data_IF_572781515781
#
_entry.id   IF_572781515781
#
_cell.length_a   1.000
_cell.length_b   1.000
_cell.length_c   1.000
_cell.angle_alpha   90.00
_cell.angle_beta   90.00
_cell.angle_gamma   90.00
#
_symmetry.space_group_name_H-M   'P 1'
#
loop_
_entity.id
_entity.type
_entity.pdbx_description
1 polymer ?
#
# COMPACT_ATOMS: atom_id res chain seq x y z
N UNK A 1 -2.75 -46.67 -0.85
CA UNK A 1 -1.82 -44.87 0.15
C UNK A 1 -3.43 -44.36 -0.36
N UNK A 2 -3.45 -43.52 0.68
CA UNK A 2 -5.37 -42.89 0.33
C UNK A 2 -4.01 -41.47 -0.45
N UNK A 3 -4.28 -40.71 -1.49
CA UNK A 3 -3.98 -39.80 -2.29
C UNK A 3 -5.35 -38.81 -1.92
N UNK A 4 -5.24 -37.49 -0.75
CA UNK A 4 -6.16 -36.64 -0.52
C UNK A 4 -6.37 -36.53 -2.38
N UNK A 5 -8.03 -36.13 -2.77
CA UNK A 5 -8.56 -35.31 -3.79
C UNK A 5 -7.22 -33.96 -4.27
N UNK A 6 -6.78 -33.56 -5.36
CA UNK A 6 -6.52 -32.57 -5.74
C UNK A 6 -7.00 -31.40 -5.54
N UNK A 7 -6.62 -30.71 -4.90
CA UNK A 7 -7.16 -29.05 -4.48
C UNK A 7 -7.68 -28.44 -5.69
N UNK A 8 -9.35 -27.84 -5.93
CA UNK A 8 -9.78 -27.37 -7.07
C UNK A 8 -9.24 -26.33 -7.30
N UNK A 9 -9.03 -25.66 -6.80
CA UNK A 9 -8.43 -23.79 -6.67
C UNK A 9 -6.93 -24.10 -6.01
N UNK A 10 -5.98 -22.79 -6.68
CA UNK A 10 -4.91 -22.47 -5.74
C UNK A 10 -5.38 -21.54 -4.82
N UNK A 11 -4.57 -21.34 -3.89
CA UNK A 11 -4.15 -20.63 -2.82
C UNK A 11 -3.99 -19.13 -3.43
N UNK A 12 -3.68 -18.99 -4.68
CA UNK A 12 -3.36 -17.63 -5.51
C UNK A 12 -4.43 -17.46 -6.39
N UNK A 13 -5.57 -18.13 -6.72
CA UNK A 13 -6.61 -18.44 -7.31
C UNK A 13 -7.60 -17.52 -6.50
N UNK A 14 -7.47 -17.92 -5.88
CA UNK A 14 -8.69 -17.40 -4.83
C UNK A 14 -8.38 -16.18 -4.14
N UNK A 15 -6.83 -15.85 -3.94
CA UNK A 15 -6.63 -14.45 -3.50
C UNK A 15 -6.61 -13.46 -4.61
N UNK A 16 -6.38 -14.00 -6.31
CA UNK A 16 -6.37 -13.54 -6.79
C UNK A 16 -8.03 -12.73 -7.60
N UNK A 17 -9.07 -13.50 -7.37
CA UNK A 17 -10.85 -13.50 -7.35
C UNK A 17 -11.10 -12.79 -6.05
N UNK A 18 -10.25 -12.36 -4.59
CA UNK A 18 -10.77 -11.90 -3.55
C UNK A 18 -10.40 -10.25 -4.08
N UNK A 19 -9.13 -10.33 -4.66
CA UNK A 19 -8.64 -9.08 -5.05
C UNK A 19 -9.62 -8.29 -5.90
N UNK A 20 -10.32 -9.46 -6.43
CA UNK A 20 -11.10 -8.62 -8.00
C UNK A 20 -12.32 -7.95 -7.47
N UNK A 21 -12.41 -8.96 -6.01
CA UNK A 21 -14.12 -8.14 -5.50
C UNK A 21 -13.51 -7.20 -5.06
N UNK A 22 -12.75 -7.13 -4.04
CA UNK A 22 -12.31 -5.81 -3.33
C UNK A 22 -12.13 -4.84 -4.30
N UNK A 23 -11.87 -4.50 -5.35
CA UNK A 23 -11.25 -3.75 -6.54
C UNK A 23 -12.84 -2.89 -7.22
N UNK A 24 -13.44 -4.17 -7.61
CA UNK A 24 -15.03 -3.65 -7.59
C UNK A 24 -15.84 -3.22 -7.45
N UNK A 25 -15.97 -4.09 -5.96
CA UNK A 25 -17.49 -4.11 -5.08
C UNK A 25 -17.13 -3.25 -3.45
N UNK A 26 -15.80 -3.81 -3.23
CA UNK A 26 -15.63 -3.45 -1.68
C UNK A 26 -15.37 -4.33 -0.58
N UNK A 27 -14.26 -4.11 -0.14
CA UNK A 27 -13.89 -4.78 1.24
C UNK A 27 -15.42 -6.04 1.72
N UNK A 28 -16.24 -5.22 1.99
CA UNK A 28 -17.84 -5.16 2.67
C UNK A 28 -18.39 -6.34 1.90
N UNK A 29 -17.70 -6.65 0.57
CA UNK A 29 -18.71 -7.30 -0.12
C UNK A 29 -17.61 -9.00 -0.47
N UNK A 30 -16.39 -9.22 0.35
CA UNK A 30 -15.62 -10.15 0.55
C UNK A 30 -16.37 -11.26 1.62
N UNK A 31 -16.77 -12.27 0.72
CA UNK A 31 -17.51 -13.63 1.50
C UNK A 31 -17.17 -14.99 0.87
N UNK A 32 -16.92 -15.74 1.85
CA UNK A 32 -17.20 -17.18 1.07
C UNK A 32 -18.14 -17.36 -0.39
N UNK A 33 -18.76 -17.32 -0.40
CA UNK A 33 -20.14 -16.99 -1.08
C UNK A 33 -19.50 -16.22 -2.61
N UNK A 34 -19.61 -15.06 -2.22
CA UNK A 34 -18.77 -14.23 -3.35
C UNK A 34 -17.69 -14.68 -4.24
N UNK A 35 -16.79 -15.24 -3.29
CA UNK A 35 -15.37 -15.60 -3.74
C UNK A 35 -15.96 -17.32 -4.57
N UNK A 36 -16.52 -18.17 -4.01
CA UNK A 36 -16.95 -19.34 -4.73
C UNK A 36 -18.12 -19.06 -6.30
N UNK A 37 -18.79 -17.87 -6.14
CA UNK A 37 -19.68 -17.69 -6.96
C UNK A 37 -18.10 -17.51 -8.31
N UNK A 38 -17.23 -16.43 -7.62
CA UNK A 38 -16.30 -16.01 -8.59
C UNK A 38 -15.80 -16.93 -9.48
N UNK A 39 -15.43 -17.92 -8.55
CA UNK A 39 -14.44 -18.57 -8.86
C UNK A 39 -15.54 -20.31 -9.89
N UNK A 40 -16.66 -19.34 -10.23
CA UNK A 40 -17.30 -20.25 -10.90
C UNK A 40 -18.03 -21.99 -10.21
N UNK A 41 -17.62 -21.71 -8.59
CA UNK A 41 -18.52 -22.60 -7.87
C UNK A 41 -19.20 -22.69 -6.45
N UNK A 42 -19.45 -23.61 -5.69
CA UNK A 42 -19.71 -23.51 -4.58
C UNK A 42 -18.05 -22.53 -3.59
N UNK A 43 -18.50 -22.58 -1.99
CA UNK A 43 -17.62 -21.72 -1.20
C UNK A 43 -17.09 -22.88 -0.50
N UNK A 44 -17.34 -24.44 -0.59
CA UNK A 44 -16.37 -25.34 0.10
C UNK A 44 -15.01 -25.80 -0.61
N UNK A 45 -14.60 -25.51 -1.82
CA UNK A 45 -13.38 -25.64 -2.54
C UNK A 45 -12.22 -24.25 -1.62
N UNK A 46 -12.61 -23.80 -1.50
CA UNK A 46 -11.76 -22.11 -0.81
C UNK A 46 -11.25 -22.81 0.93
N UNK A 47 -12.39 -24.07 1.60
CA UNK A 47 -11.88 -24.41 2.57
C UNK A 47 -10.98 -25.87 2.74
N UNK A 48 -10.86 -25.89 1.37
CA UNK A 48 -9.74 -27.15 1.24
C UNK A 48 -8.64 -26.65 1.39
N UNK A 49 -8.32 -25.20 1.02
CA UNK A 49 -6.66 -24.76 1.10
C UNK A 49 -6.60 -23.49 2.10
N UNK A 50 -7.63 -23.60 2.78
CA UNK A 50 -7.56 -22.47 3.39
C UNK A 50 -8.30 -22.88 4.70
N UNK A 51 -8.08 -22.02 6.40
CA UNK A 51 -8.99 -23.23 7.82
C UNK A 51 -9.78 -22.06 7.51
N UNK A 52 -9.96 -20.62 7.36
CA UNK A 52 -11.32 -19.26 7.26
C UNK A 52 -10.98 -18.76 6.59
N UNK A 53 -11.65 -17.70 6.79
CA UNK A 53 -11.82 -16.54 5.98
C UNK A 53 -10.45 -15.54 6.32
N UNK A 54 -10.29 -15.42 7.78
CA UNK A 54 -9.21 -14.73 8.20
C UNK A 54 -8.07 -15.01 7.39
N UNK A 55 -7.09 -16.41 6.96
CA UNK A 55 -6.47 -16.68 6.16
C UNK A 55 -6.38 -16.38 4.87
N UNK A 56 -7.53 -16.57 4.20
CA UNK A 56 -7.77 -16.09 2.98
C UNK A 56 -7.60 -14.48 2.96
N UNK A 57 -8.19 -13.65 3.78
CA UNK A 57 -7.88 -12.37 3.61
C UNK A 57 -6.78 -11.97 3.64
N UNK A 58 -5.44 -13.00 4.70
CA UNK A 58 -4.12 -12.42 5.09
C UNK A 58 -3.41 -12.51 3.44
N UNK A 59 -4.04 -13.79 2.96
CA UNK A 59 -3.57 -14.09 1.44
C UNK A 59 -3.59 -12.98 0.24
N UNK A 60 -5.40 -12.36 0.57
CA UNK A 60 -5.43 -10.76 -0.39
C UNK A 60 -4.57 -9.91 -0.26
N UNK A 61 -4.33 -9.54 1.19
CA UNK A 61 -3.59 -8.49 1.61
C UNK A 61 -2.36 -8.33 1.16
N UNK A 62 -1.46 -9.65 1.75
CA UNK A 62 -0.52 -10.27 0.83
C UNK A 62 -0.31 -9.83 -1.13
N UNK A 63 -1.15 -9.90 -1.61
CA UNK A 63 -1.91 -9.87 -3.00
C UNK A 63 -1.50 -8.29 -3.63
N UNK A 64 -2.61 -7.95 -2.65
CA UNK A 64 -2.56 -6.33 -2.11
C UNK A 64 -1.22 -5.46 -2.89
N UNK A 65 -0.39 -5.77 -1.41
CA UNK A 65 0.89 -5.65 -1.91
C UNK A 65 1.80 -5.69 -2.39
N UNK A 66 1.71 -7.09 -3.36
CA UNK A 66 2.12 -7.03 -4.33
C UNK A 66 1.85 -6.01 -5.59
N UNK A 67 0.61 -6.21 -5.84
CA UNK A 67 -0.14 -4.77 -6.29
C UNK A 67 0.97 -3.17 -6.27
N UNK A 68 0.86 -2.99 -5.26
CA UNK A 68 1.74 -1.71 -4.09
C UNK A 68 3.45 -1.41 -4.69
N UNK A 69 3.38 -2.97 -4.44
CA UNK A 69 4.91 -2.40 -4.34
C UNK A 69 5.65 -2.57 -5.88
N UNK A 70 4.37 -2.32 -6.76
CA UNK A 70 4.80 -2.88 -8.46
C UNK A 70 5.28 -1.07 -8.72
N UNK A 71 4.11 -0.24 -7.85
CA UNK A 71 4.00 1.15 -8.02
C UNK A 71 5.28 1.76 -7.04
N UNK A 72 5.67 1.58 -6.18
CA UNK A 72 6.77 1.77 -5.53
C UNK A 72 8.23 1.82 -6.72
N UNK A 73 8.32 0.24 -6.67
CA UNK A 73 9.46 0.03 -8.24
C UNK A 73 9.73 1.09 -9.34
N UNK A 74 8.20 1.12 -9.27
CA UNK A 74 8.52 2.55 -10.74
C UNK A 74 9.03 3.39 -10.22
N UNK A 75 8.34 4.04 -8.95
CA UNK A 75 9.15 5.48 -8.32
C UNK A 75 10.34 5.45 -7.94
N UNK A 76 11.04 4.79 -7.77
CA UNK A 76 12.58 4.16 -7.08
C UNK A 76 13.34 4.22 -8.70
N UNK A 77 13.18 3.84 -9.91
CA UNK A 77 13.66 4.09 -10.81
C UNK A 77 13.75 5.51 -11.28
N UNK A 78 12.41 6.53 -10.49
CA UNK A 78 12.85 7.71 -11.19
C UNK A 78 14.20 8.31 -10.91
N UNK A 79 14.27 9.65 -11.54
CA UNK A 79 15.51 10.71 -11.47
C UNK A 79 16.02 11.18 -9.79
N UNK A 80 14.64 11.34 -9.25
CA UNK A 80 14.31 11.66 -8.06
C UNK A 80 13.41 10.65 -7.39
N UNK A 81 14.17 9.13 -6.96
CA UNK A 81 13.41 8.00 -6.35
C UNK A 81 12.84 8.85 -5.17
N UNK A 82 13.14 9.38 -4.34
CA UNK A 82 12.00 9.73 -3.34
C UNK A 82 10.99 10.31 -3.82
N UNK A 83 10.87 11.35 -4.24
CA UNK A 83 9.73 11.83 -5.20
C UNK A 83 8.84 10.80 -5.98
N UNK A 84 9.54 10.28 -6.94
CA UNK A 84 8.63 9.41 -7.60
C UNK A 84 8.22 8.17 -6.63
N UNK A 85 8.62 7.89 -5.60
CA UNK A 85 7.78 7.03 -4.64
C UNK A 85 6.40 7.60 -3.97
N UNK A 86 6.73 8.96 -4.07
CA UNK A 86 5.66 9.71 -3.09
C UNK A 86 4.52 10.21 -4.22
N UNK A 87 4.75 10.04 -5.53
CA UNK A 87 3.59 10.81 -6.90
C UNK A 87 2.91 8.75 -7.00
N UNK A 88 3.81 7.96 -6.88
CA UNK A 88 3.34 6.60 -6.90
C UNK A 88 2.75 6.23 -6.16
N UNK A 89 2.60 6.07 -4.71
CA UNK A 89 2.06 6.20 -3.41
C UNK A 89 0.73 7.14 -3.96
N UNK A 90 0.47 8.50 -4.50
CA UNK A 90 -0.63 8.86 -4.70
C UNK A 90 -1.19 8.64 -5.77
N UNK A 91 -0.70 8.17 -6.85
CA UNK A 91 -1.14 7.57 -8.07
C UNK A 91 -1.82 5.99 -7.83
N UNK A 92 -1.18 5.39 -6.97
CA UNK A 92 -2.13 3.71 -6.29
C UNK A 92 -3.07 4.12 -5.95
N UNK A 93 -3.46 5.04 -4.80
CA UNK A 93 -4.56 5.65 -4.02
C UNK A 93 -5.90 6.06 -5.10
N UNK A 94 -5.39 6.55 -6.45
CA UNK A 94 -6.30 6.75 -7.62
C UNK A 94 -6.60 5.63 -8.50
N UNK A 95 -5.90 5.42 -8.78
CA UNK A 95 -6.17 4.07 -9.63
C UNK A 95 -6.69 3.17 -9.39
N UNK A 96 -5.85 2.49 -7.98
CA UNK A 96 -6.21 1.68 -6.91
C UNK A 96 -7.04 1.73 -5.47
N UNK A 97 -8.29 3.40 -5.87
CA UNK A 97 -8.59 3.22 -4.30
C UNK A 97 -9.06 2.31 -3.50
N UNK A 98 -9.79 1.43 -3.55
CA UNK A 98 -9.90 0.20 -2.95
C UNK A 98 -8.92 -0.15 -2.35
N UNK A 99 -8.11 -0.30 -3.02
CA UNK A 99 -7.19 -1.69 -2.48
C UNK A 99 -5.59 -0.61 -1.89
N UNK A 100 -5.87 0.43 -1.87
CA UNK A 100 -5.39 1.80 -1.14
C UNK A 100 -6.08 1.84 0.60
N UNK A 101 -7.25 2.04 0.41
CA UNK A 101 -8.06 1.98 1.35
C UNK A 101 -7.70 0.95 2.49
N UNK A 102 -8.09 -0.48 1.61
CA UNK A 102 -7.14 -1.40 2.39
C UNK A 102 -6.11 -1.66 3.04
N UNK A 103 -5.18 -1.24 2.55
CA UNK A 103 -3.63 -1.48 3.14
C UNK A 103 -3.23 -0.20 3.64
N UNK A 104 -3.74 1.06 3.05
CA UNK A 104 -3.45 2.39 4.33
C UNK A 104 -4.59 2.93 5.10
N UNK A 105 -5.62 2.59 5.08
CA UNK A 105 -6.77 3.21 6.02
C UNK A 105 -7.39 2.03 7.01
N UNK A 106 -6.71 0.82 6.97
CA UNK A 106 -7.48 0.14 7.65
C UNK A 106 -6.98 0.22 9.25
N UNK A 107 -7.50 -0.29 10.30
CA UNK A 107 -7.50 -0.38 11.63
C UNK A 107 -6.22 -1.24 11.85
N UNK A 108 -5.10 -0.57 12.45
CA UNK A 108 -3.85 -2.08 13.34
C UNK A 108 -4.03 -2.75 14.33
N UNK A 109 -4.23 -3.81 14.23
CA UNK A 109 -4.17 -4.72 15.74
C UNK A 109 -3.47 -4.27 17.08
N UNK A 110 -2.26 -3.69 16.73
CA UNK A 110 -1.51 -2.93 17.80
C UNK A 110 -1.39 -1.50 16.95
N UNK A 111 -1.79 -0.58 17.59
CA UNK A 111 -1.66 0.79 17.16
C UNK A 111 -0.15 1.37 17.52
N UNK A 112 0.89 1.45 16.09
CA UNK A 112 2.18 1.68 16.58
C UNK A 112 2.42 3.05 16.59
N UNK A 113 3.23 3.80 17.32
CA UNK A 113 3.46 5.05 17.44
C UNK A 113 4.09 5.56 16.08
N UNK A 114 3.89 6.66 15.85
CA UNK A 114 4.34 8.06 14.76
C UNK A 114 5.44 7.30 14.23
N UNK A 115 6.79 6.75 15.03
CA UNK A 115 7.62 6.90 14.76
C UNK A 115 8.30 4.87 14.06
N UNK A 116 7.07 4.34 14.11
CA UNK A 116 7.18 2.74 13.80
C UNK A 116 6.32 2.56 13.02
N UNK A 117 5.05 3.44 12.39
CA UNK A 117 3.84 3.15 11.57
C UNK A 117 4.45 2.73 10.15
N UNK A 118 5.61 3.56 9.74
CA UNK A 118 5.96 2.97 8.35
C UNK A 118 6.89 1.79 7.80
N UNK A 119 7.89 1.29 8.75
CA UNK A 119 8.06 -0.16 8.76
C UNK A 119 7.04 -1.22 8.93
N UNK A 120 6.10 -1.09 9.23
CA UNK A 120 4.80 -1.94 9.75
C UNK A 120 4.01 -2.15 9.03
N UNK A 121 3.29 -0.99 8.11
CA UNK A 121 2.74 -0.78 6.65
C UNK A 121 2.98 -0.95 5.73
N UNK A 122 4.28 -0.65 5.53
CA UNK A 122 5.25 -0.75 4.58
C UNK A 122 6.33 -1.75 4.21
N UNK A 123 5.92 -2.87 3.38
CA UNK A 123 7.46 -3.76 3.29
C UNK A 123 8.22 -3.37 2.42
N UNK A 124 8.26 -2.15 1.55
CA UNK A 124 9.10 -1.14 0.69
C UNK A 124 10.11 -0.46 1.81
N UNK A 125 9.71 -0.01 3.41
CA UNK A 125 9.92 0.86 4.13
C UNK A 125 11.96 0.96 4.03
N UNK A 126 12.64 0.03 3.91
CA UNK A 126 13.88 -0.38 3.97
C UNK A 126 14.43 0.48 2.56
N UNK A 127 13.95 0.29 1.37
CA UNK A 127 14.29 0.57 -0.01
C UNK A 127 14.19 1.79 -0.03
N UNK A 128 13.05 2.89 0.19
CA UNK A 128 12.16 4.06 0.18
C UNK A 128 13.20 4.77 1.09
N UNK A 129 13.52 4.37 1.97
CA UNK A 129 14.74 4.95 3.22
C UNK A 129 16.02 5.20 2.72
N UNK A 130 16.56 4.46 2.24
CA UNK A 130 17.89 4.00 1.65
C UNK A 130 17.80 5.07 0.24
N UNK A 131 16.84 5.51 -0.55
CA UNK A 131 16.24 6.00 -1.85
C UNK A 131 16.54 7.76 -1.07
N UNK A 132 16.22 8.12 0.50
CA UNK A 132 15.56 9.35 1.21
C UNK A 132 17.98 9.78 0.95
N UNK A 133 18.26 8.96 1.57
CA UNK A 133 20.07 8.51 2.13
C UNK A 133 20.79 9.40 0.83
N UNK A 134 20.46 8.22 -0.34
CA UNK A 134 21.35 8.68 -1.10
C UNK A 134 20.81 9.44 -1.74
N UNK A 135 19.65 10.57 -2.41
CA UNK A 135 19.03 11.66 -2.99
C UNK A 135 19.74 12.46 -2.50
N UNK A 136 19.51 12.80 -1.20
CA UNK A 136 19.80 13.86 -0.03
C UNK A 136 20.94 14.51 0.58
N UNK A 137 21.57 13.35 0.97
CA UNK A 137 23.13 12.97 1.41
C UNK A 137 22.77 12.84 3.20
N UNK A 138 21.58 12.30 3.71
CA UNK A 138 21.32 12.46 4.94
C UNK A 138 21.80 11.77 5.63
N UNK A 139 22.17 11.96 6.96
CA UNK A 139 22.02 10.64 7.82
C UNK A 139 20.81 9.48 8.24
N UNK A 140 20.82 8.76 8.66
CA UNK A 140 19.59 8.01 8.76
C UNK A 140 18.28 8.62 9.62
N UNK A 141 18.91 9.21 10.80
CA UNK A 141 17.64 9.45 11.44
C UNK A 141 17.22 10.59 10.79
N UNK A 142 18.27 11.72 10.21
CA UNK A 142 17.54 12.79 9.44
C UNK A 142 16.52 12.80 8.29
N UNK A 143 16.42 10.70 7.92
CA UNK A 143 16.07 10.59 6.76
C UNK A 143 14.88 9.91 7.02
N UNK A 144 14.70 9.40 8.13
CA UNK A 144 13.45 8.76 8.70
C UNK A 144 12.74 9.85 9.14
N UNK A 145 13.42 11.27 9.72
CA UNK A 145 11.93 12.22 10.14
C UNK A 145 11.93 12.69 8.56
N UNK A 146 12.40 12.89 7.57
CA UNK A 146 11.94 13.49 6.27
C UNK A 146 11.10 12.58 5.79
N UNK A 147 11.54 11.76 5.56
CA UNK A 147 10.29 10.56 5.00
C UNK A 147 8.76 10.35 6.02
N UNK A 148 9.25 10.44 7.21
CA UNK A 148 7.83 10.22 8.21
C UNK A 148 7.03 11.53 7.46
N UNK A 149 7.23 12.93 7.71
CA UNK A 149 6.61 13.98 7.13
C UNK A 149 6.56 14.24 6.03
N UNK A 150 7.05 13.43 4.97
CA UNK A 150 6.29 13.45 3.45
C UNK A 150 5.11 12.56 3.12
N UNK A 151 5.49 11.35 4.10
CA UNK A 151 4.56 10.43 4.08
C UNK A 151 3.16 11.04 4.37
N UNK A 152 3.63 11.40 5.83
CA UNK A 152 1.88 12.06 6.57
C UNK A 152 1.43 13.09 5.50
N UNK A 153 2.13 13.94 5.06
CA UNK A 153 1.19 14.81 3.93
C UNK A 153 0.80 14.11 2.36
N UNK A 154 1.79 12.84 2.44
CA UNK A 154 1.49 12.29 0.49
C UNK A 154 -0.35 11.12 0.72
N UNK A 155 0.62 10.82 2.18
CA UNK A 155 -1.01 10.12 2.71
C UNK A 155 -2.22 10.89 2.61
N UNK A 156 -2.36 12.13 3.63
CA UNK A 156 -3.38 12.79 3.28
C UNK A 156 -4.03 13.37 1.69
N UNK A 157 -3.22 13.84 0.78
CA UNK A 157 -3.42 13.74 -0.13
C UNK A 157 -4.37 12.54 -1.09
N UNK A 158 -3.51 11.54 -1.13
CA UNK A 158 -4.15 9.94 -1.32
C UNK A 158 -5.34 9.78 -1.02
N UNK A 159 -5.37 10.43 0.57
CA UNK A 159 -6.69 9.58 1.23
C UNK A 159 -7.79 10.58 0.79
N UNK A 160 -7.44 11.70 0.30
CA UNK A 160 -8.57 12.13 -0.43
C UNK A 160 -9.06 12.22 -1.58
N UNK A 161 -7.90 11.61 -2.15
CA UNK A 161 -8.50 11.04 -3.57
C UNK A 161 -8.94 9.30 -3.59
N UNK A 162 -8.29 8.53 -2.98
CA UNK A 162 -9.11 7.51 -2.59
C UNK A 162 -10.73 7.38 -1.97
N UNK A 163 -10.91 8.15 -1.65
CA UNK A 163 -12.54 8.86 -0.63
C UNK A 163 -13.10 9.41 -1.60
N UNK A 164 -12.67 9.66 -2.42
CA UNK A 164 -13.49 11.02 -3.52
C UNK A 164 -13.59 12.14 -3.24
N UNK A 165 -13.38 12.89 -1.81
CA UNK A 165 -13.56 13.96 -1.10
C UNK A 165 -13.09 14.94 -2.31
N UNK A 166 -11.99 15.12 -3.06
CA UNK A 166 -10.99 16.16 -3.84
C UNK A 166 -10.37 15.00 -4.71
N UNK A 167 -10.24 16.37 -5.86
CA UNK A 167 -9.62 15.68 -7.27
C UNK A 167 -8.14 16.99 -7.24
N UNK A 168 -7.10 16.40 -8.13
CA UNK A 168 -6.00 17.42 -7.87
C UNK A 168 -5.60 17.09 -9.33
N UNK A 169 -5.17 18.29 -10.07
CA UNK A 169 -4.32 17.84 -11.15
C UNK A 169 -3.01 17.48 -10.68
N UNK A 170 -2.19 16.65 -11.81
CA UNK A 170 -0.76 16.53 -11.71
C UNK A 170 -0.23 17.83 -11.50
N UNK A 171 -0.10 18.76 -11.81
CA UNK A 171 0.91 19.77 -11.25
C UNK A 171 0.55 20.36 -10.02
N UNK A 172 -1.12 20.48 -9.67
CA UNK A 172 -1.08 20.88 -8.05
C UNK A 172 -0.57 19.50 -7.10
N UNK A 173 -0.70 18.48 -7.12
CA UNK A 173 0.28 17.43 -6.72
C UNK A 173 1.85 18.02 -6.27
N UNK A 174 2.45 18.04 -7.86
CA UNK A 174 3.57 18.20 -7.56
C UNK A 174 4.15 19.41 -6.91
N UNK A 175 3.21 20.69 -6.87
CA UNK A 175 3.71 21.44 -6.41
C UNK A 175 3.15 21.75 -5.14
N UNK A 176 2.27 20.99 -4.58
CA UNK A 176 2.13 21.03 -3.07
C UNK A 176 2.96 20.30 -2.40
N UNK A 177 3.51 19.26 -2.91
CA UNK A 177 5.02 17.81 -2.52
C UNK A 177 5.74 18.76 -2.24
N UNK A 178 6.31 19.56 -3.56
CA UNK A 178 7.64 20.28 -3.77
C UNK A 178 7.51 21.78 -2.39
N UNK A 179 6.78 21.87 -1.87
CA UNK A 179 6.48 23.11 -1.23
C UNK A 179 6.93 22.33 0.13
N UNK A 180 6.11 21.46 0.41
CA UNK A 180 6.52 21.19 1.74
C UNK A 180 8.24 19.99 1.85
N UNK A 181 8.29 19.77 1.10
CA UNK A 181 9.40 18.68 0.77
C UNK A 181 10.49 19.54 1.23
N UNK A 182 10.57 21.11 0.31
CA UNK A 182 11.21 22.00 0.51
C UNK A 182 11.75 22.39 1.61
N UNK A 183 10.60 22.83 2.46
CA UNK A 183 10.56 23.84 4.11
C UNK A 183 11.35 22.53 4.55
N UNK A 184 10.70 21.64 4.57
CA UNK A 184 10.89 20.25 5.26
C UNK A 184 11.99 20.13 5.49
N UNK A 185 12.85 19.69 4.52
CA UNK A 185 14.36 19.49 4.10
C UNK A 185 15.27 20.65 4.44
N UNK A 186 15.10 21.90 3.71
CA UNK A 186 15.38 23.02 4.91
C UNK A 186 15.55 23.48 6.20
N UNK A 187 14.49 23.10 7.12
CA UNK A 187 13.99 22.99 8.72
C UNK A 187 15.00 21.49 9.01
N UNK A 188 15.48 20.47 8.25
CA UNK A 188 15.98 19.01 8.85
C UNK A 188 17.74 19.71 9.06
N UNK A 189 17.99 20.42 8.03
CA UNK A 189 19.28 20.33 7.68
C UNK A 189 19.85 21.62 8.39
N UNK A 190 18.94 23.02 8.73
CA UNK A 190 19.18 23.93 9.28
C UNK A 190 19.50 23.96 10.98
N UNK A 191 18.46 22.39 11.24
CA UNK A 191 18.52 22.37 12.53
C UNK A 191 20.23 22.26 13.36
N UNK A 192 20.85 22.32 12.75
CA UNK A 192 22.18 22.28 13.08
C UNK A 192 23.23 23.60 13.32
N UNK A 193 22.84 24.92 13.04
CA UNK A 193 23.20 25.65 13.44
C UNK A 193 22.90 26.32 14.89
#
# INVERSE_FOLDING_TARGET
>A
SYMPPKAKFTKQQIAEAGLDIIRNEGMENLTARALGKRLGSSACPIFTVFENMEEVQAEINKAARAVYSEYVKKGLKEELAFKGVGTQYIMFAIKEPRLFQLLFMSEQSQQPSVSKVLPVIDDNYEAILLSVQNCYNLSKEKSERLYKHLWIYTHGIAVLCATNMCTFTADEIANMISEVFKGTLKEIIGAEQ
#
